data_IF_190342069752
#
_entry.id   IF_190342069752
#
_cell.length_a   1.000
_cell.length_b   1.000
_cell.length_c   1.000
_cell.angle_alpha   90.00
_cell.angle_beta   90.00
_cell.angle_gamma   90.00
#
_symmetry.space_group_name_H-M   'P 1'
#
loop_
_entity.id
_entity.type
_entity.pdbx_description
1 polymer ?
#
# COMPACT_ATOMS: atom_id res chain seq x y z
N UNK A 1 -13.46 23.06 5.61
CA UNK A 1 -13.26 21.80 6.14
C UNK A 1 -12.20 21.42 6.79
N UNK A 2 -12.26 20.62 8.36
CA UNK A 2 -11.24 20.73 8.83
C UNK A 2 -10.81 18.90 8.78
N UNK A 3 -9.05 18.97 8.62
CA UNK A 3 -8.87 17.59 8.02
C UNK A 3 -9.39 16.21 9.07
N UNK A 4 -9.79 16.39 10.65
CA UNK A 4 -10.95 16.15 11.47
C UNK A 4 -11.93 15.53 10.76
N UNK A 5 -12.90 16.38 10.02
CA UNK A 5 -14.19 16.16 9.49
C UNK A 5 -14.11 14.73 8.90
N UNK A 6 -12.73 14.62 7.47
CA UNK A 6 -12.68 13.41 7.20
C UNK A 6 -12.68 12.11 7.48
N UNK A 7 -12.52 11.98 9.25
CA UNK A 7 -12.74 11.17 9.81
C UNK A 7 -11.60 10.21 9.64
N UNK A 8 -10.80 11.01 10.83
CA UNK A 8 -9.01 10.26 10.89
C UNK A 8 -8.35 9.69 9.46
N UNK A 9 -8.58 10.57 8.51
CA UNK A 9 -6.77 10.45 7.84
C UNK A 9 -5.52 10.51 8.61
N UNK A 10 -5.63 8.87 9.04
CA UNK A 10 -4.69 8.61 9.94
C UNK A 10 -3.37 8.82 9.44
N UNK A 11 -2.58 9.67 10.61
CA UNK A 11 -1.43 9.85 9.85
C UNK A 11 -0.46 8.36 9.81
N UNK A 12 -0.68 8.18 8.23
CA UNK A 12 -0.29 6.93 7.35
C UNK A 12 0.99 7.30 7.04
N UNK A 13 1.95 6.83 7.67
CA UNK A 13 3.27 6.88 7.00
C UNK A 13 3.60 6.18 5.75
N UNK A 14 4.16 6.48 4.94
CA UNK A 14 4.77 5.67 3.47
C UNK A 14 4.79 4.60 3.61
N UNK A 15 5.90 4.22 4.82
CA UNK A 15 6.25 2.79 5.69
C UNK A 15 5.09 2.09 5.79
N UNK A 16 3.80 2.40 6.54
CA UNK A 16 3.04 1.29 7.39
C UNK A 16 2.01 1.26 5.76
N UNK A 17 1.64 2.20 4.72
CA UNK A 17 0.98 2.21 3.37
C UNK A 17 2.03 0.97 2.81
N UNK A 18 3.06 1.17 2.76
CA UNK A 18 3.34 -0.21 1.87
C UNK A 18 3.43 -1.45 3.00
N UNK A 19 3.59 -1.49 3.68
CA UNK A 19 3.29 -2.69 4.35
C UNK A 19 1.87 -3.47 4.19
N UNK A 20 0.52 -2.29 4.79
CA UNK A 20 -0.65 -2.55 4.06
C UNK A 20 -0.95 -3.04 2.92
N UNK A 21 -0.12 -2.19 1.89
CA UNK A 21 0.11 -2.87 0.89
C UNK A 21 0.34 -4.59 0.25
N UNK A 22 1.29 -4.53 1.13
CA UNK A 22 1.99 -5.95 1.04
C UNK A 22 1.15 -7.06 1.89
N UNK A 23 0.58 -7.01 2.84
CA UNK A 23 -0.47 -7.69 2.94
C UNK A 23 -1.97 -8.16 2.13
N UNK A 24 -2.27 -6.59 1.92
CA UNK A 24 -3.74 -6.42 0.86
C UNK A 24 -3.40 -7.53 -0.83
N UNK A 25 -2.04 -7.59 -0.97
CA UNK A 25 -1.93 -8.12 -2.22
C UNK A 25 -1.19 -9.69 -1.85
N UNK A 26 -1.07 -9.73 -0.89
CA UNK A 26 -0.39 -11.49 -0.95
C UNK A 26 -1.02 -12.22 0.75
N UNK A 27 -2.03 -11.20 1.77
CA UNK A 27 -2.80 -12.25 2.91
C UNK A 27 -1.65 -11.92 3.81
N UNK A 28 -1.44 -13.69 4.54
CA UNK A 28 -0.65 -12.94 5.53
C UNK A 28 0.48 -13.50 5.09
N UNK A 29 1.29 -12.55 5.72
CA UNK A 29 2.32 -12.55 5.60
C UNK A 29 3.63 -12.08 7.15
N UNK A 30 5.22 -12.90 7.34
CA UNK A 30 5.57 -12.83 8.72
C UNK A 30 6.42 -11.32 8.08
N UNK A 31 6.80 -10.73 8.92
CA UNK A 31 7.82 -9.55 8.93
C UNK A 31 8.79 -9.50 7.99
N UNK A 32 9.35 -10.55 7.93
CA UNK A 32 10.48 -11.24 6.72
C UNK A 32 9.92 -10.90 5.72
N UNK A 33 8.93 -11.51 5.40
CA UNK A 33 8.00 -11.75 3.92
C UNK A 33 7.78 -10.29 3.17
N UNK A 34 7.62 -9.79 4.36
CA UNK A 34 6.85 -7.91 4.45
C UNK A 34 8.20 -6.94 3.96
N UNK A 35 9.32 -7.72 4.83
CA UNK A 35 10.58 -6.83 4.69
C UNK A 35 11.00 -6.85 3.09
N UNK A 36 10.90 -8.09 2.56
CA UNK A 36 11.03 -8.46 1.28
C UNK A 36 10.62 -8.12 0.03
N UNK A 37 9.08 -8.01 0.54
CA UNK A 37 7.64 -6.97 -0.48
C UNK A 37 8.54 -5.57 -0.70
N UNK A 38 8.41 -5.04 0.80
CA UNK A 38 9.08 -3.01 0.37
C UNK A 38 10.29 -3.34 0.04
N UNK A 39 11.39 -4.24 0.02
CA UNK A 39 12.25 -3.94 -0.25
C UNK A 39 12.40 -3.55 -1.96
N UNK A 40 11.40 -4.59 -2.66
CA UNK A 40 11.89 -4.59 -3.65
C UNK A 40 10.77 -3.24 -4.56
N UNK A 41 9.83 -2.67 -4.17
CA UNK A 41 9.53 -1.15 -3.95
C UNK A 41 9.94 -0.25 -4.11
N UNK A 42 11.25 -0.62 -2.91
CA UNK A 42 12.35 0.94 -2.64
C UNK A 42 13.10 0.74 -3.55
N UNK A 43 13.61 -0.74 -4.29
CA UNK A 43 14.82 -1.11 -5.11
C UNK A 43 15.76 -1.00 -4.06
N UNK A 44 15.81 -1.24 -2.81
CA UNK A 44 16.74 -1.33 -1.61
C UNK A 44 16.56 -2.12 -0.51
N UNK A 45 17.66 -3.02 0.42
CA UNK A 45 17.26 -3.89 1.07
C UNK A 45 16.76 -3.13 2.12
N UNK A 46 15.28 -3.79 2.77
CA UNK A 46 14.97 -2.95 3.87
C UNK A 46 15.24 -3.91 4.75
N UNK A 47 15.70 -3.67 6.03
CA UNK A 47 15.87 -4.86 7.10
C UNK A 47 14.23 -4.86 8.14
N UNK A 48 14.47 -6.62 8.51
CA UNK A 48 12.94 -6.76 9.38
C UNK A 48 12.96 -5.59 10.25
N UNK A 49 14.32 -5.24 11.24
CA UNK A 49 13.92 -4.51 12.37
C UNK A 49 13.87 -2.68 12.22
N UNK A 50 13.67 -2.50 10.98
CA UNK A 50 13.37 -1.15 10.16
C UNK A 50 12.15 -1.41 10.61
N UNK A 51 11.22 -2.32 10.52
CA UNK A 51 9.87 -1.95 9.74
C UNK A 51 9.14 -2.49 11.65
N UNK A 52 9.57 -3.14 12.40
CA UNK A 52 9.27 -3.54 13.51
C UNK A 52 8.55 -2.02 14.29
N UNK A 53 8.84 -0.72 14.64
CA UNK A 53 7.68 0.15 14.97
C UNK A 53 6.59 0.35 14.06
N UNK A 54 6.43 0.66 12.59
CA UNK A 54 5.27 0.73 11.71
C UNK A 54 4.11 -0.57 11.80
N UNK A 55 5.04 -1.94 12.14
CA UNK A 55 4.25 -2.87 12.34
C UNK A 55 3.55 -3.34 13.83
N UNK A 56 4.40 -2.42 14.67
CA UNK A 56 3.80 -2.35 16.17
C UNK A 56 2.29 -1.36 15.76
N UNK A 57 2.87 0.08 15.17
CA UNK A 57 1.53 1.25 14.98
C UNK A 57 0.83 0.49 14.18
N UNK A 58 0.90 -0.32 13.24
CA UNK A 58 -0.40 -0.72 12.44
C UNK A 58 -1.30 -1.78 13.38
N UNK A 59 -0.68 -2.65 13.78
CA UNK A 59 -0.98 -3.31 14.64
C UNK A 59 -1.82 -2.97 16.09
N UNK A 60 -0.89 -1.87 16.54
CA UNK A 60 -1.96 -0.95 17.62
C UNK A 60 -3.11 -0.02 17.36
N UNK A 61 -3.32 0.43 16.08
CA UNK A 61 -4.28 0.99 15.19
C UNK A 61 -5.56 -0.28 14.86
N UNK A 62 -5.05 -0.84 15.18
CA UNK A 62 -5.78 -2.10 14.57
C UNK A 62 -5.95 -2.56 13.36
N UNK A 63 -5.69 -2.13 12.29
CA UNK A 63 -5.06 -1.99 10.78
C UNK A 63 -4.91 -3.41 10.56
N UNK A 64 -3.72 -4.29 11.33
CA UNK A 64 -3.68 -5.60 11.36
C UNK A 64 -3.51 -6.54 12.41
N UNK A 65 -3.43 -7.94 12.49
CA UNK A 65 -3.56 -8.78 13.28
C UNK A 65 -2.32 -9.35 13.10
N UNK A 66 -1.48 -9.33 14.23
CA UNK A 66 -0.56 -10.48 14.67
C UNK A 66 -1.21 -11.66 15.25
N UNK A 67 -1.06 -12.80 14.12
CA UNK A 67 -1.47 -14.50 14.87
C UNK A 67 -0.33 -15.30 14.23
N UNK A 68 0.53 -15.91 15.31
CA UNK A 68 1.22 -16.60 15.33
C UNK A 68 2.58 -16.19 14.24
N UNK A 69 3.18 -15.32 14.23
CA UNK A 69 3.97 -14.52 13.53
C UNK A 69 3.70 -13.84 12.40
N UNK A 70 2.76 -14.07 11.99
CA UNK A 70 1.92 -13.66 10.53
C UNK A 70 1.22 -12.49 10.55
N UNK A 71 1.53 -11.48 10.43
CA UNK A 71 0.65 -10.14 9.82
C UNK A 71 -0.95 -10.40 8.76
N UNK A 72 -2.03 -9.70 9.20
CA UNK A 72 -3.33 -10.54 8.63
C UNK A 72 -3.77 -8.99 8.50
N UNK A 73 -3.94 -8.28 7.59
CA UNK A 73 -4.71 -6.87 7.47
C UNK A 73 -6.34 -7.11 8.01
N UNK A 74 -7.05 -6.48 8.38
CA UNK A 74 -7.85 -6.45 8.99
C UNK A 74 -9.11 -5.24 8.19
N UNK A 75 -10.36 -5.82 8.31
CA UNK A 75 -11.19 -4.68 7.66
C UNK A 75 -11.00 -3.32 7.61
N UNK A 76 -10.62 -2.84 8.78
CA UNK A 76 -10.37 -1.08 9.66
C UNK A 76 -9.20 -0.92 8.69
N UNK A 77 -8.02 -1.90 8.43
CA UNK A 77 -6.96 -1.80 8.02
C UNK A 77 -7.20 -1.49 6.28
N UNK A 78 -8.03 -2.09 6.01
CA UNK A 78 -8.31 -2.19 4.73
C UNK A 78 -9.02 -1.03 3.71
N UNK A 79 -10.04 -0.27 5.07
CA UNK A 79 -10.47 0.79 4.71
C UNK A 79 -9.81 2.21 4.81
N UNK A 80 -8.67 2.06 5.96
CA UNK A 80 -7.81 2.71 5.84
C UNK A 80 -6.68 2.83 4.53
N UNK A 81 -6.32 2.02 4.22
CA UNK A 81 -5.45 1.94 2.49
C UNK A 81 -6.31 2.33 1.71
N UNK A 82 -7.78 1.78 1.27
CA UNK A 82 -8.37 2.65 0.56
C UNK A 82 -8.32 4.12 0.25
N UNK A 83 -8.53 4.09 1.52
CA UNK A 83 -8.42 6.28 1.48
C UNK A 83 -7.39 6.69 1.03
N UNK A 84 -6.30 5.99 1.50
CA UNK A 84 -4.83 6.71 1.19
C UNK A 84 -4.43 6.62 -0.13
N UNK A 85 -4.71 5.52 -0.64
CA UNK A 85 -4.47 5.00 -2.22
C UNK A 85 -5.18 6.02 -3.16
N UNK A 86 -6.70 5.95 -2.77
CA UNK A 86 -7.54 7.21 -3.10
C UNK A 86 -7.14 8.44 -3.57
N UNK A 87 -6.23 8.81 -2.66
CA UNK A 87 -5.99 10.21 -2.13
C UNK A 87 -4.14 10.10 -2.66
N UNK A 88 -3.57 9.01 -3.18
CA UNK A 88 -2.84 9.21 -3.81
C UNK A 88 -2.77 9.02 -5.05
N UNK A 89 -3.28 8.03 -5.42
CA UNK A 89 -4.03 8.17 -7.21
C UNK A 89 -4.52 9.67 -7.51
N UNK A 90 -5.44 10.23 -7.36
CA UNK A 90 -5.59 11.38 -7.33
C UNK A 90 -4.55 12.64 -7.32
N UNK A 91 -4.12 12.41 -6.37
CA UNK A 91 -2.66 13.08 -6.31
C UNK A 91 -1.62 13.01 -7.11
N UNK A 92 -1.11 12.12 -7.54
CA UNK A 92 -0.15 11.51 -8.80
C UNK A 92 -1.42 11.52 -9.85
N UNK A 93 -2.56 11.85 -10.30
CA UNK A 93 -2.89 11.99 -11.31
C UNK A 93 -3.13 13.28 -11.63
N UNK A 94 -2.92 14.52 -10.49
CA UNK A 94 -3.11 15.73 -10.64
C UNK A 94 -4.41 16.47 -11.05
N UNK A 95 -5.54 15.47 -11.38
CA UNK A 95 -6.80 15.70 -11.38
C UNK A 95 -7.02 15.65 -13.26
N UNK A 96 -5.57 14.64 -13.79
CA UNK A 96 -6.01 14.67 -15.57
C UNK A 96 -5.96 13.55 -16.18
N UNK A 97 -6.16 12.45 -15.38
CA UNK A 97 -6.38 10.88 -15.28
C UNK A 97 -5.19 10.33 -16.30
N UNK A 98 -4.12 11.09 -16.30
CA UNK A 98 -2.90 10.55 -16.41
C UNK A 98 -2.56 8.85 -16.27
N UNK A 99 -2.93 8.46 -15.25
CA UNK A 99 -2.84 6.83 -14.77
C UNK A 99 -3.69 6.45 -16.08
N UNK A 100 -4.69 6.86 -16.62
CA UNK A 100 -5.92 5.90 -17.17
C UNK A 100 -5.12 6.41 -18.62
N UNK A 101 -4.19 7.40 -19.12
CA UNK A 101 -4.22 7.38 -20.28
C UNK A 101 -2.86 6.58 -20.39
N UNK A 102 -1.66 6.51 -19.42
CA UNK A 102 -0.75 5.48 -19.27
C UNK A 102 -0.82 3.76 -19.15
N UNK A 103 -1.96 3.58 -18.97
CA UNK A 103 -2.70 2.12 -19.30
C UNK A 103 -3.25 2.00 -20.11
N UNK A 104 -3.76 2.94 -20.75
CA UNK A 104 -4.73 2.78 -22.16
C UNK A 104 -3.29 2.95 -23.14
N UNK A 105 -2.30 3.62 -23.04
CA UNK A 105 -1.21 3.50 -23.97
C UNK A 105 0.06 2.08 -24.07
N UNK A 106 -0.36 1.72 -22.82
CA UNK A 106 0.23 0.18 -22.66
C UNK A 106 -0.40 -0.60 -23.49
N UNK A 107 -1.68 -0.53 -23.15
CA UNK A 107 -3.13 -1.68 -23.79
C UNK A 107 -2.72 -1.36 -25.48
N UNK A 108 -2.52 -0.08 -26.09
CA UNK A 108 -2.42 0.22 -27.41
C UNK A 108 -1.06 -0.78 -27.96
N UNK A 109 0.05 -0.40 -27.19
CA UNK A 109 1.35 -0.99 -27.32
C UNK A 109 1.78 -2.09 -27.46
N UNK A 110 0.43 -2.93 -26.75
CA UNK A 110 0.49 -4.74 -26.15
C UNK A 110 -0.64 -4.89 -27.41
N UNK A 111 -1.07 -4.11 -28.18
CA UNK A 111 -2.01 -4.98 -29.32
C UNK A 111 -1.05 -4.60 -30.21
N UNK A 112 0.00 -3.60 -30.48
CA UNK A 112 0.62 -3.16 -31.77
C UNK A 112 0.99 -4.64 -31.78
N UNK A 113 1.80 -4.90 -30.65
CA UNK A 113 3.15 -6.12 -30.69
C UNK A 113 2.45 -6.87 -31.00
N UNK A 114 1.52 -7.10 -30.86
CA UNK A 114 0.91 -8.52 -30.76
C UNK A 114 -0.21 -9.02 -32.04
N UNK A 115 0.07 -8.02 -33.18
CA UNK A 115 -0.38 -8.10 -34.27
C UNK A 115 0.65 -8.06 -35.45
N UNK A 116 1.76 -8.42 -35.21
CA UNK A 116 2.70 -8.83 -36.08
C UNK A 116 3.26 -10.29 -36.11
#
# INVERSE_FOLDING_TARGET
MALSEIGSAADMTVLEFCIGMALARRGSLTAREIAGEVSTWLDKPVRCRMLNGQLKAIAARGWARLEAGTYTLSEAGTEALRGFYSALVRMLDGGRRLLDVAVFMSLIKEFERSGS
#
